data_IF_720047969977
#
_entry.id   IF_720047969977
#
_cell.length_a   1.000
_cell.length_b   1.000
_cell.length_c   1.000
_cell.angle_alpha   90.00
_cell.angle_beta   90.00
_cell.angle_gamma   90.00
#
_symmetry.space_group_name_H-M   'P 1'
#
loop_
_entity.id
_entity.type
_entity.pdbx_description
1 polymer ?
#
# COMPACT_ATOMS: atom_id res chain seq x y z
N UNK A 1 -14.76 -24.01 19.41
CA UNK A 1 -14.91 -22.78 19.81
C UNK A 1 -13.82 -22.39 19.50
N UNK A 2 -12.78 -22.42 18.75
CA UNK A 2 -11.57 -21.25 18.29
C UNK A 2 -11.64 -21.48 16.41
N UNK A 3 -11.96 -22.31 16.13
CA UNK A 3 -11.91 -22.16 14.59
C UNK A 3 -13.30 -21.33 13.86
N UNK A 4 -14.32 -20.61 14.68
CA UNK A 4 -15.20 -20.20 14.33
C UNK A 4 -15.05 -18.80 14.50
N UNK A 5 -14.00 -18.08 15.60
CA UNK A 5 -13.50 -16.95 15.66
C UNK A 5 -12.69 -16.39 14.36
N UNK A 6 -11.87 -17.22 13.71
CA UNK A 6 -11.18 -17.17 12.94
C UNK A 6 -12.17 -16.61 11.27
N UNK A 7 -13.54 -17.44 11.46
CA UNK A 7 -14.34 -16.90 10.04
C UNK A 7 -15.22 -15.95 10.39
N UNK A 8 -15.40 -15.78 11.51
CA UNK A 8 -15.74 -14.37 11.57
C UNK A 8 -15.68 -13.02 10.93
N UNK A 9 -15.96 -11.84 10.56
CA UNK A 9 -16.14 -10.71 9.68
C UNK A 9 -15.18 -9.88 10.89
N UNK A 10 -14.01 -9.71 10.45
CA UNK A 10 -13.22 -8.58 11.13
C UNK A 10 -13.62 -7.08 10.77
N UNK A 11 -13.72 -6.29 11.66
CA UNK A 11 -14.35 -5.12 11.19
C UNK A 11 -12.61 -4.00 11.73
N UNK A 12 -12.21 -3.88 10.77
CA UNK A 12 -10.63 -2.77 10.57
C UNK A 12 -11.06 -1.37 10.17
N UNK A 13 -10.81 -0.36 10.54
CA UNK A 13 -10.90 0.41 9.85
C UNK A 13 -9.99 0.88 8.91
N UNK A 14 -9.76 1.42 7.41
CA UNK A 14 -8.83 1.75 6.28
C UNK A 14 -7.40 2.76 6.88
N UNK A 15 -8.07 3.52 7.65
CA UNK A 15 -6.98 4.36 8.30
C UNK A 15 -6.00 3.72 9.08
N UNK A 16 -7.03 2.64 9.78
CA UNK A 16 -6.01 1.71 10.73
C UNK A 16 -5.13 1.28 9.97
N UNK A 17 -5.55 0.46 9.27
CA UNK A 17 -4.95 -0.57 8.11
C UNK A 17 -3.61 -0.10 7.77
N UNK A 18 -3.43 0.88 7.26
CA UNK A 18 -2.42 1.49 6.61
C UNK A 18 -1.23 2.01 7.90
N UNK A 19 -1.85 2.39 8.90
CA UNK A 19 -0.99 3.30 10.49
C UNK A 19 -0.64 1.47 10.86
N UNK A 20 -1.69 0.63 11.17
CA UNK A 20 -0.66 -0.86 11.58
C UNK A 20 0.43 -1.80 10.48
N UNK A 21 0.22 -1.42 9.02
CA UNK A 21 1.13 -1.61 8.48
C UNK A 21 2.53 -1.03 8.24
N UNK A 22 2.47 1.11 8.88
CA UNK A 22 3.00 1.40 9.17
C UNK A 22 4.22 1.47 10.03
N UNK A 23 3.69 0.73 11.07
CA UNK A 23 3.59 0.82 12.62
C UNK A 23 4.55 -0.51 12.30
N UNK A 24 4.15 -1.63 11.69
CA UNK A 24 5.02 -3.07 11.37
C UNK A 24 6.11 -2.23 10.57
N UNK A 25 6.02 -1.78 9.57
CA UNK A 25 7.32 -1.74 8.38
C UNK A 25 8.50 -0.95 9.51
N UNK A 26 8.18 0.35 10.17
CA UNK A 26 9.22 1.19 11.15
C UNK A 26 9.44 -0.51 12.48
N UNK A 27 8.61 -0.92 13.11
CA UNK A 27 8.93 -1.99 14.20
C UNK A 27 9.78 -2.98 13.11
N UNK A 28 10.00 -3.66 12.45
CA UNK A 28 10.02 -4.79 11.57
C UNK A 28 11.96 -4.29 11.63
N UNK A 29 11.79 -2.66 10.68
CA UNK A 29 12.78 -2.27 10.46
C UNK A 29 13.54 -1.94 11.58
N UNK A 30 13.27 -1.60 12.87
CA UNK A 30 14.12 -1.80 14.17
C UNK A 30 14.62 -3.11 14.77
N UNK A 31 14.17 -3.72 14.63
CA UNK A 31 14.06 -5.23 14.89
C UNK A 31 15.61 -5.85 13.68
N UNK A 32 15.17 -5.45 12.26
CA UNK A 32 16.35 -5.69 11.49
C UNK A 32 17.38 -4.91 12.11
N UNK A 33 17.50 -3.75 12.33
CA UNK A 33 19.03 -3.14 12.48
C UNK A 33 19.75 -3.82 13.67
N UNK A 34 19.45 -4.63 14.46
CA UNK A 34 19.76 -5.36 15.49
C UNK A 34 21.25 -6.20 14.90
N UNK A 35 20.93 -7.25 14.54
CA UNK A 35 21.69 -7.72 13.34
C UNK A 35 22.43 -7.29 12.33
N UNK A 36 21.85 -5.91 11.98
CA UNK A 36 22.58 -5.65 10.97
C UNK A 36 23.54 -4.79 11.54
N UNK A 37 23.31 -4.07 12.76
CA UNK A 37 25.20 -3.76 13.70
C UNK A 37 26.29 -4.60 13.73
N UNK A 38 25.50 -5.72 13.60
CA UNK A 38 26.94 -6.52 13.88
C UNK A 38 27.37 -7.04 12.96
N UNK A 39 26.66 -6.88 11.62
CA UNK A 39 26.97 -7.26 10.45
C UNK A 39 26.37 -8.70 9.85
N UNK A 40 25.20 -9.22 10.31
CA UNK A 40 25.38 -10.55 10.32
C UNK A 40 23.93 -10.36 9.16
N UNK A 41 23.54 -9.07 9.00
CA UNK A 41 22.74 -9.02 7.58
C UNK A 41 22.69 -7.50 7.09
N UNK A 42 22.91 -7.94 5.42
CA UNK A 42 22.83 -6.32 4.77
C UNK A 42 21.47 -5.35 5.07
N UNK A 43 21.73 -3.93 5.14
CA UNK A 43 20.47 -3.60 5.52
C UNK A 43 20.51 -2.91 4.20
N UNK A 44 19.38 -2.74 3.61
CA UNK A 44 18.82 -2.00 2.57
C UNK A 44 18.25 -0.49 2.34
N UNK A 45 18.75 0.67 2.92
CA UNK A 45 18.44 1.77 3.08
C UNK A 45 17.34 2.30 2.06
N UNK A 46 17.60 2.11 0.65
CA UNK A 46 16.96 2.56 -0.32
C UNK A 46 15.43 2.14 -0.33
N UNK A 47 15.55 1.02 0.43
CA UNK A 47 14.38 -0.29 0.21
C UNK A 47 13.28 0.23 1.54
N UNK A 48 13.81 0.85 2.81
CA UNK A 48 13.30 1.21 3.61
C UNK A 48 12.68 2.67 2.94
N UNK A 49 13.35 3.69 2.86
CA UNK A 49 12.98 4.78 2.06
C UNK A 49 11.73 4.64 1.09
N UNK A 50 12.24 3.72 0.29
CA UNK A 50 11.04 3.76 -0.42
C UNK A 50 9.66 3.29 -0.22
N UNK A 51 9.42 2.30 0.81
CA UNK A 51 8.53 1.50 1.50
C UNK A 51 7.95 2.43 2.64
N UNK A 52 8.61 3.27 3.12
CA UNK A 52 7.76 4.45 4.03
C UNK A 52 7.23 5.68 3.25
N UNK A 53 7.73 5.94 2.37
CA UNK A 53 7.52 6.81 0.81
C UNK A 53 5.91 6.82 0.39
N UNK A 54 6.05 5.13 -0.21
CA UNK A 54 5.19 4.60 -0.55
C UNK A 54 4.05 4.59 0.02
N UNK A 55 4.20 4.04 1.61
CA UNK A 55 3.12 4.24 2.63
C UNK A 55 2.21 5.72 3.09
N UNK A 56 3.18 6.94 3.03
CA UNK A 56 3.02 8.14 2.98
C UNK A 56 2.24 8.54 1.54
N UNK A 57 2.64 8.00 0.53
CA UNK A 57 1.67 8.55 -0.86
C UNK A 57 0.68 7.63 -1.07
N UNK A 58 0.53 6.56 -0.44
CA UNK A 58 -0.67 5.18 -0.25
C UNK A 58 -1.72 6.62 0.70
N UNK A 59 -1.39 6.54 1.75
CA UNK A 59 -2.15 7.46 2.55
C UNK A 59 -2.84 8.62 2.23
N UNK A 60 -1.94 9.62 1.58
CA UNK A 60 -2.55 10.84 0.57
C UNK A 60 -3.44 10.33 -0.52
N UNK A 61 -3.23 9.83 -0.90
CA UNK A 61 -4.30 9.18 -2.23
C UNK A 61 -5.64 8.27 -1.52
N UNK A 62 -5.46 8.15 -0.80
CA UNK A 62 -6.59 7.02 -0.01
C UNK A 62 -6.91 7.60 1.37
N UNK A 63 -6.88 8.97 1.71
CA UNK A 63 -6.92 9.41 2.57
C UNK A 63 -7.29 10.81 2.90
N UNK A 64 -6.86 11.57 1.87
CA UNK A 64 -6.33 12.51 1.41
C UNK A 64 -5.28 13.82 2.65
N UNK A 65 -4.82 12.41 4.04
CA UNK A 65 -3.94 12.89 4.55
C UNK A 65 -2.73 13.11 4.32
N UNK A 66 -2.33 14.36 4.11
CA UNK A 66 -1.06 14.54 3.84
C UNK A 66 -0.24 14.45 4.66
N UNK A 67 1.66 14.50 4.82
CA UNK A 67 2.14 14.41 6.02
C UNK A 67 2.27 15.34 6.89
N UNK A 68 1.48 16.78 6.32
CA UNK A 68 1.55 18.16 6.90
C UNK A 68 0.40 18.27 7.47
N UNK A 69 -0.94 16.90 7.86
CA UNK A 69 -2.25 17.15 8.31
C UNK A 69 -3.19 16.69 7.73
N UNK A 70 -4.67 16.40 8.26
CA UNK A 70 -5.89 16.25 7.34
C UNK A 70 -5.94 17.70 6.50
N UNK A 71 -5.92 17.41 5.30
CA UNK A 71 -6.39 17.90 3.80
C UNK A 71 -7.85 16.70 3.21
N UNK A 72 -8.90 17.98 2.73
CA UNK A 72 -9.99 17.43 1.64
C UNK A 72 -9.24 16.73 0.69
N UNK A 73 -9.69 15.23 0.20
CA UNK A 73 -9.20 14.74 -0.97
C UNK A 73 -9.48 16.32 -2.17
N UNK A 74 -8.49 15.79 -3.39
CA UNK A 74 -8.44 16.71 -4.06
C UNK A 74 -7.46 16.46 -5.01
N UNK A 75 -8.03 16.90 -6.30
CA UNK A 75 -7.15 16.56 -7.84
C UNK A 75 -5.70 16.71 -7.41
N UNK A 76 -5.01 17.70 -6.43
CA UNK A 76 -3.17 17.98 -6.34
C UNK A 76 -3.05 17.90 -5.60
N UNK A 77 -3.83 16.94 -3.97
CA UNK A 77 -3.57 16.42 -3.13
C UNK A 77 -3.41 14.74 -4.07
N UNK A 78 -3.91 14.30 -4.42
CA UNK A 78 -4.15 12.90 -4.89
C UNK A 78 -3.08 12.84 -6.06
N UNK A 79 -2.41 13.77 -6.80
CA UNK A 79 -1.40 14.13 -7.80
C UNK A 79 -0.23 14.03 -6.72
N UNK A 80 -0.15 14.59 -5.91
CA UNK A 80 1.04 15.19 -4.99
C UNK A 80 1.12 13.61 -4.08
N UNK A 81 0.40 12.73 -4.19
CA UNK A 81 0.47 11.26 -3.39
C UNK A 81 0.50 10.53 -4.20
N UNK A 82 0.24 10.49 -5.59
CA UNK A 82 0.79 9.40 -6.69
C UNK A 82 2.42 9.60 -6.96
N UNK A 83 2.97 10.96 -7.02
CA UNK A 83 4.31 11.78 -6.83
C UNK A 83 5.05 10.95 -5.85
N UNK A 84 4.69 11.41 -4.83
CA UNK A 84 5.44 10.67 -3.57
C UNK A 84 5.20 9.13 -3.38
N UNK A 85 4.34 8.13 -3.85
CA UNK A 85 4.33 6.94 -3.72
C UNK A 85 4.95 6.45 -5.24
N UNK A 86 5.11 7.06 -6.12
CA UNK A 86 6.41 6.78 -7.34
C UNK A 86 7.87 7.34 -7.44
N UNK A 87 8.25 8.20 -6.38
CA UNK A 87 9.55 8.41 -5.81
C UNK A 87 9.69 7.07 -5.06
N UNK A 88 8.65 6.81 -3.36
CA UNK A 88 9.03 5.45 -3.29
C UNK A 88 9.41 4.17 -3.74
N UNK A 89 8.16 4.21 -4.70
CA UNK A 89 8.92 2.47 -5.53
C UNK A 89 10.03 3.11 -6.51
N UNK A 90 10.48 3.57 -6.89
CA UNK A 90 11.94 4.39 -7.49
C UNK A 90 12.51 3.84 -6.65
N UNK A 91 13.07 4.32 -5.54
CA UNK A 91 13.65 4.07 -4.40
C UNK A 91 13.95 2.58 -3.78
N UNK A 92 13.18 1.95 -3.98
CA UNK A 92 12.95 0.56 -3.10
C UNK A 92 13.53 0.19 -4.44
N UNK A 93 13.00 0.35 -5.92
CA UNK A 93 13.67 -0.86 -7.19
C UNK A 93 15.14 -0.79 -7.52
N UNK A 94 15.86 0.88 -8.15
CA UNK A 94 16.96 1.53 -8.38
C UNK A 94 17.96 1.58 -7.49
N UNK A 95 18.87 0.80 -6.69
CA UNK A 95 19.65 1.17 -5.53
C UNK A 95 20.58 1.96 -6.11
N UNK A 96 20.87 3.03 -5.30
CA UNK A 96 21.70 4.08 -4.93
C UNK A 96 22.39 5.58 -6.05
N UNK A 97 21.17 4.59 -7.77
CA UNK A 97 20.89 5.69 -8.47
C UNK A 97 20.29 7.45 -7.88
N UNK A 98 19.32 7.50 -6.92
CA UNK A 98 18.46 8.74 -6.64
C UNK A 98 18.70 8.81 -5.50
N UNK A 99 19.65 8.15 -4.39
CA UNK A 99 19.22 8.38 -2.68
C UNK A 99 18.83 9.37 -2.36
N UNK A 100 19.40 10.28 -2.84
CA UNK A 100 19.24 11.94 -2.05
C UNK A 100 17.45 12.11 -2.12
N UNK A 101 17.02 12.13 -3.21
CA UNK A 101 15.52 12.26 -3.90
C UNK A 101 14.41 11.29 -2.66
N UNK A 102 14.50 10.75 -2.40
CA UNK A 102 14.09 9.78 -1.64
C UNK A 102 14.40 10.29 0.08
N UNK A 103 15.53 10.40 0.36
CA UNK A 103 15.75 10.55 1.57
C UNK A 103 15.28 12.40 2.13
N UNK A 104 15.39 13.32 0.68
CA UNK A 104 15.04 14.82 1.03
C UNK A 104 13.74 14.79 1.41
N UNK A 105 12.99 13.65 0.43
CA UNK A 105 11.41 13.98 0.70
C UNK A 105 10.92 13.13 2.10
N UNK A 106 11.88 11.95 1.92
CA UNK A 106 11.40 11.03 3.58
C UNK A 106 11.25 12.59 4.93
N UNK A 107 12.50 12.83 4.93
CA UNK A 107 12.75 13.60 5.84
C UNK A 107 11.87 14.63 5.69
N UNK A 108 11.40 15.31 4.71
CA UNK A 108 10.22 16.35 4.53
C UNK A 108 8.97 15.85 4.86
N UNK A 109 8.63 14.71 4.58
CA UNK A 109 7.44 14.13 5.21
C UNK A 109 7.37 13.41 6.63
N UNK A 110 8.69 13.46 7.42
CA UNK A 110 9.06 13.14 8.65
C UNK A 110 9.17 14.04 9.99
N UNK A 111 9.75 15.10 9.24
CA UNK A 111 10.04 16.38 10.42
C UNK A 111 9.48 17.32 9.45
N UNK A 112 9.01 18.01 8.65
CA UNK A 112 8.03 18.79 8.02
C UNK A 112 6.71 18.49 8.73
N UNK A 113 6.10 17.46 8.55
CA UNK A 113 4.84 16.17 8.44
C UNK A 113 4.30 16.49 10.37
N UNK A 114 5.53 15.73 10.74
CA UNK A 114 5.38 15.81 12.60
C UNK A 114 5.11 17.07 13.26
N UNK A 115 6.19 18.02 13.13
CA UNK A 115 6.47 19.08 13.42
C UNK A 115 5.00 19.94 12.98
N UNK A 116 4.37 20.03 12.42
CA UNK A 116 3.06 20.74 11.61
C UNK A 116 1.80 20.00 12.00
N UNK A 117 1.81 18.52 12.23
CA UNK A 117 0.45 17.51 13.02
C UNK A 117 0.67 17.94 14.41
N UNK A 118 1.99 18.03 15.41
CA UNK A 118 1.99 18.45 16.92
C UNK A 118 1.80 19.88 16.74
N UNK A 119 2.07 20.95 16.49
CA UNK A 119 1.40 22.19 16.05
C UNK A 119 0.12 22.17 16.04
N UNK A 120 -0.76 22.08 14.79
CA UNK A 120 -2.05 21.32 14.93
C UNK A 120 -2.36 21.16 16.20
N UNK A 121 -1.87 20.02 16.91
CA UNK A 121 -2.77 19.48 18.32
C UNK A 121 -2.55 20.24 18.80
N UNK A 122 -1.87 21.19 19.28
CA UNK A 122 -1.01 22.13 20.43
C UNK A 122 -2.47 23.33 19.48
N UNK A 123 -2.39 23.71 18.50
CA UNK A 123 -3.40 25.08 17.95
C UNK A 123 -4.68 24.81 18.55
N UNK A 124 -5.33 23.30 18.16
CA UNK A 124 -6.68 22.88 17.58
C UNK A 124 -7.15 23.13 19.33
N UNK A 125 -6.91 24.23 19.73
CA UNK A 125 -7.49 23.99 21.27
C UNK A 125 -8.77 23.79 21.77
N UNK A 126 -9.54 23.66 20.69
CA UNK A 126 -10.91 23.22 20.73
C UNK A 126 -10.99 21.26 20.47
N UNK A 127 -10.24 20.78 19.74
CA UNK A 127 -9.85 19.27 20.16
C UNK A 127 -9.03 18.70 21.49
N UNK A 128 -7.76 19.53 21.58
CA UNK A 128 -7.15 18.76 22.96
C UNK A 128 -7.85 18.97 23.97
N UNK A 129 -8.15 20.30 24.38
CA UNK A 129 -8.96 20.64 25.86
C UNK A 129 -10.17 19.64 25.66
N UNK A 130 -10.71 19.57 24.59
CA UNK A 130 -12.10 18.46 24.79
C UNK A 130 -11.69 16.66 24.64
N UNK A 131 -10.35 16.77 24.23
CA UNK A 131 -10.04 15.23 24.35
C UNK A 131 -9.48 14.43 25.87
N UNK A 132 -9.02 15.74 26.44
CA UNK A 132 -8.55 15.68 27.51
C UNK A 132 -9.57 16.08 28.80
N UNK A 133 -10.77 16.42 28.54
CA UNK A 133 -11.92 16.83 29.12
C UNK A 133 -12.99 15.65 29.26
N UNK A 134 -12.50 14.82 27.76
CA UNK A 134 -13.51 13.60 28.15
C UNK A 134 -13.12 12.39 29.21
N UNK A 135 -11.82 12.37 29.24
CA UNK A 135 -10.96 11.46 29.89
C UNK A 135 -11.08 10.06 29.36
N UNK A 136 -10.13 9.31 29.95
CA UNK A 136 -10.49 7.46 29.63
C UNK A 136 -9.55 7.52 28.19
N UNK A 137 -9.84 7.06 26.82
CA UNK A 137 -9.70 6.59 25.92
C UNK A 137 -9.17 7.59 24.77
N UNK A 138 -9.69 9.15 25.53
CA UNK A 138 -9.10 10.18 24.26
C UNK A 138 -8.00 10.93 24.99
N UNK A 139 -7.78 10.82 26.32
CA UNK A 139 -6.74 11.36 26.96
C UNK A 139 -5.25 10.50 26.75
N UNK A 140 -5.47 8.94 26.57
CA UNK A 140 -4.66 7.81 25.71
C UNK A 140 -4.04 8.44 24.28
N UNK A 141 -5.15 8.96 23.40
CA UNK A 141 -4.95 8.98 22.09
C UNK A 141 -4.65 10.33 21.72
N UNK A 142 -4.72 11.35 22.94
CA UNK A 142 -3.59 12.45 22.93
C UNK A 142 -2.49 12.36 23.13
N UNK A 143 -1.84 11.45 24.00
CA UNK A 143 -0.55 11.22 24.10
C UNK A 143 0.20 10.47 23.26
N UNK A 144 -0.71 9.64 22.61
CA UNK A 144 -0.03 8.31 21.59
C UNK A 144 -0.01 8.78 20.34
N UNK A 145 -0.77 10.51 19.91
CA UNK A 145 -0.55 11.37 18.62
C UNK A 145 0.66 11.83 19.20
N UNK A 146 0.89 12.93 20.49
CA UNK A 146 1.91 13.75 20.84
C UNK A 146 3.16 12.92 20.32
N UNK A 147 3.01 11.67 21.19
CA UNK A 147 4.48 10.78 20.80
C UNK A 147 4.79 10.30 19.32
N UNK A 148 3.79 10.17 18.57
CA UNK A 148 4.25 9.77 17.22
C UNK A 148 4.89 11.05 16.64
N UNK A 149 3.90 11.81 16.72
CA UNK A 149 4.90 13.33 15.86
C UNK A 149 6.19 13.36 16.60
N UNK A 150 6.25 13.24 17.94
CA UNK A 150 7.99 13.88 18.38
C UNK A 150 8.34 12.94 17.61
N UNK A 151 8.13 11.74 17.69
CA UNK A 151 9.13 10.36 17.48
C UNK A 151 9.42 10.39 15.84
N UNK A 152 8.38 11.03 15.31
CA UNK A 152 8.05 11.41 13.61
C UNK A 152 9.49 12.34 13.23
N UNK A 153 9.45 13.56 13.99
CA UNK A 153 10.54 14.74 13.91
C UNK A 153 12.30 13.80 14.49
N UNK A 154 12.15 13.36 15.31
CA UNK A 154 13.22 12.93 15.64
C UNK A 154 13.86 11.76 14.84
N UNK A 155 12.94 10.47 14.54
CA UNK A 155 13.42 9.70 13.28
C UNK A 155 13.66 10.48 11.95
N UNK A 156 13.51 11.82 11.48
CA UNK A 156 13.74 12.27 10.52
C UNK A 156 15.09 13.14 10.43
N UNK A 157 15.23 13.62 11.83
CA UNK A 157 16.53 14.27 12.27
C UNK A 157 17.63 13.04 12.23
N UNK A 158 17.17 11.99 12.95
CA UNK A 158 18.34 10.72 12.19
C UNK A 158 18.65 10.46 11.25
N UNK A 159 17.73 10.37 9.99
CA UNK A 159 17.65 9.90 8.74
C UNK A 159 18.65 11.37 8.03
N UNK A 160 18.27 12.42 8.75
CA UNK A 160 19.56 13.52 8.08
C UNK A 160 20.88 14.32 8.30
N UNK A 161 21.02 13.57 9.58
CA UNK A 161 22.41 13.50 10.64
C UNK A 161 22.77 11.95 10.13
N UNK A 162 23.51 11.44 9.84
CA UNK A 162 23.67 9.96 9.78
C UNK A 162 25.33 9.82 11.10
N UNK A 163 24.96 9.13 11.71
CA UNK A 163 25.85 9.01 12.89
C UNK A 163 25.71 10.51 14.26
N UNK A 164 24.23 10.59 14.45
CA UNK A 164 23.83 11.66 15.51
C UNK A 164 23.87 10.33 16.51
N UNK A 165 23.30 9.12 16.26
CA UNK A 165 23.16 8.31 17.41
C UNK A 165 24.31 6.73 16.83
N UNK A 166 24.69 5.82 17.70
CA UNK A 166 24.79 4.65 17.33
C UNK A 166 23.90 3.60 16.70
N UNK A 167 24.44 3.11 15.81
CA UNK A 167 23.64 2.23 15.20
C UNK A 167 22.42 1.62 16.08
N UNK A 168 22.75 0.89 17.41
CA UNK A 168 21.75 0.04 18.12
C UNK A 168 21.05 1.03 18.82
N UNK A 169 21.29 2.61 19.03
CA UNK A 169 20.40 3.54 19.66
C UNK A 169 19.53 3.74 19.05
N UNK A 170 19.89 4.07 17.54
CA UNK A 170 19.18 4.38 16.38
C UNK A 170 18.33 3.29 16.29
N UNK A 171 18.60 1.84 16.20
CA UNK A 171 17.59 1.12 16.37
C UNK A 171 16.30 0.69 17.48
N UNK A 172 16.79 1.51 18.97
CA UNK A 172 15.81 1.28 19.84
C UNK A 172 14.86 2.02 19.47
N UNK A 173 15.62 3.59 19.01
CA UNK A 173 14.60 5.05 19.05
C UNK A 173 13.65 4.64 17.46
N UNK A 174 14.29 3.75 16.96
CA UNK A 174 13.37 3.22 15.50
C UNK A 174 11.99 2.08 16.25
N UNK A 175 12.47 1.59 16.86
CA UNK A 175 11.21 0.53 17.41
C UNK A 175 10.54 1.28 18.68
N UNK A 176 10.43 2.06 19.51
CA UNK A 176 9.97 2.45 19.57
C UNK A 176 8.79 3.73 19.50
N UNK A 177 9.60 3.97 17.98
CA UNK A 177 8.36 4.74 17.35
C UNK A 177 7.44 3.95 16.38
N UNK A 178 8.01 2.33 16.04
CA UNK A 178 7.38 1.55 15.42
C UNK A 178 6.21 1.25 16.35
N UNK A 179 6.42 1.37 17.82
CA UNK A 179 5.41 0.86 18.91
C UNK A 179 4.80 1.79 18.95
N UNK A 180 5.04 3.17 19.06
CA UNK A 180 4.14 4.34 19.19
C UNK A 180 3.09 4.46 18.19
N UNK A 181 3.00 4.12 16.78
CA UNK A 181 2.32 4.10 15.60
C UNK A 181 1.40 2.87 15.61
N UNK A 182 1.88 1.81 16.25
CA UNK A 182 0.32 0.46 16.74
C UNK A 182 0.22 0.81 17.69
N UNK A 183 0.83 1.60 19.07
CA UNK A 183 -0.68 1.85 20.05
C UNK A 183 -1.23 2.62 19.80
N UNK A 184 -1.05 3.78 18.52
CA UNK A 184 -2.19 4.60 18.31
C UNK A 184 -3.27 4.19 17.35
N UNK A 185 -2.50 3.13 16.07
CA UNK A 185 -3.76 2.22 15.48
C UNK A 185 -4.64 1.57 16.09
N UNK A 186 -4.22 1.06 17.71
CA UNK A 186 -4.95 0.15 18.60
C UNK A 186 -5.97 0.94 19.00
N UNK A 187 -5.74 2.34 19.85
CA UNK A 187 -6.43 3.16 20.30
C UNK A 187 -7.60 3.91 19.15
N UNK A 188 -7.09 4.01 18.30
CA UNK A 188 -7.87 4.18 17.12
C UNK A 188 -8.63 3.24 16.51
N UNK A 189 -8.93 2.28 16.31
CA UNK A 189 -9.56 1.14 16.13
C UNK A 189 -10.62 1.03 17.23
N UNK A 190 -10.20 0.66 18.59
CA UNK A 190 -10.80 1.01 19.87
C UNK A 190 -12.28 1.80 19.85
N UNK A 191 -11.48 3.38 19.50
CA UNK A 191 -12.78 4.69 19.41
C UNK A 191 -14.03 4.21 18.52
N UNK A 192 -12.73 4.12 17.23
CA UNK A 192 -14.09 4.09 15.93
C UNK A 192 -14.89 2.55 16.56
N UNK A 193 -14.85 1.77 16.82
CA UNK A 193 -15.70 0.47 17.36
C UNK A 193 -16.90 1.26 18.21
N UNK A 194 -16.10 1.95 19.23
CA UNK A 194 -16.92 2.16 20.05
C UNK A 194 -17.63 3.89 19.98
N UNK A 195 -17.24 4.70 18.82
CA UNK A 195 -17.74 5.83 18.24
C UNK A 195 -17.80 5.57 16.88
N UNK A 196 -19.14 4.98 16.00
CA UNK A 196 -18.94 4.76 14.69
C UNK A 196 -19.14 6.02 13.92
N UNK A 197 -19.75 6.88 14.29
CA UNK A 197 -19.96 8.31 14.08
C UNK A 197 -18.70 9.07 13.84
N UNK A 198 -17.71 9.03 14.73
CA UNK A 198 -16.07 9.73 14.17
C UNK A 198 -15.51 8.97 13.27
N UNK A 199 -16.20 7.48 12.61
CA UNK A 199 -14.88 7.40 11.51
C UNK A 199 -16.15 7.11 10.31
N UNK A 200 -17.43 7.65 10.57
CA UNK A 200 -18.08 8.45 9.15
C UNK A 200 -17.49 10.01 8.73
N UNK A 201 -16.88 9.91 9.29
CA UNK A 201 -16.19 11.12 8.53
C UNK A 201 -15.16 11.59 7.12
N UNK A 202 -15.26 10.98 6.86
CA UNK A 202 -14.10 10.76 5.74
C UNK A 202 -14.71 10.66 4.43
N UNK A 203 -15.95 10.35 4.52
CA UNK A 203 -16.49 10.11 2.60
C UNK A 203 -16.88 11.72 2.89
N UNK A 204 -15.99 12.22 2.11
CA UNK A 204 -16.39 13.66 1.59
C UNK A 204 -16.85 13.38 0.02
N UNK A 205 -17.57 13.57 -0.71
CA UNK A 205 -18.53 13.44 -1.90
C UNK A 205 -17.68 13.65 -3.21
N UNK A 206 -16.32 14.03 -3.19
CA UNK A 206 -15.60 14.59 -4.06
C UNK A 206 -14.09 13.43 -4.24
N UNK A 207 -14.58 12.68 -5.16
CA UNK A 207 -13.53 11.73 -6.11
C UNK A 207 -12.70 10.50 -5.63
N UNK A 208 -12.86 9.53 -6.35
CA UNK A 208 -12.59 8.04 -6.14
C UNK A 208 -12.55 7.73 -4.87
N UNK A 209 -13.72 6.01 -5.04
CA UNK A 209 -14.08 5.43 -3.77
C UNK A 209 -12.41 4.48 -3.59
N UNK A 210 -11.89 4.51 -2.57
CA UNK A 210 -10.64 3.70 -2.06
C UNK A 210 -10.29 2.77 -2.73
N UNK A 211 -11.27 1.87 -3.35
CA UNK A 211 -10.71 0.90 -4.14
C UNK A 211 -9.71 1.40 -5.59
N UNK A 212 -10.63 2.69 -6.02
CA UNK A 212 -10.08 3.20 -7.37
C UNK A 212 -8.58 3.54 -7.25
N UNK A 213 -8.60 4.22 -5.82
CA UNK A 213 -7.04 4.69 -5.45
C UNK A 213 -5.91 3.54 -5.29
N UNK A 214 -6.51 2.59 -4.73
CA UNK A 214 -5.70 1.07 -4.99
C UNK A 214 -5.32 0.91 -6.14
N UNK A 215 -6.62 0.99 -6.63
CA UNK A 215 -6.08 0.65 -8.47
C UNK A 215 -5.46 1.86 -9.38
N UNK A 216 -5.62 2.84 -8.89
CA UNK A 216 -4.08 3.90 -8.75
C UNK A 216 -3.26 3.58 -9.03
N UNK A 217 -2.71 3.05 -7.73
CA UNK A 217 -1.28 3.06 -6.96
C UNK A 217 -0.98 1.38 -7.18
N UNK A 218 -2.01 0.74 -7.62
CA UNK A 218 -0.97 -1.13 -8.48
C UNK A 218 -0.75 -0.43 -9.77
N UNK A 219 -1.77 -0.33 -10.82
CA UNK A 219 -1.17 0.63 -12.12
C UNK A 219 0.04 1.24 -11.94
N UNK A 220 0.44 2.43 -11.14
CA UNK A 220 1.61 3.16 -11.11
C UNK A 220 2.53 2.42 -10.97
N UNK A 221 2.38 1.64 -9.79
CA UNK A 221 3.55 0.11 -9.46
C UNK A 221 4.15 -0.57 -10.75
N UNK A 222 2.45 -1.09 -11.12
CA UNK A 222 3.29 -2.14 -12.37
C UNK A 222 3.66 -1.51 -14.07
N UNK A 223 3.46 0.43 -13.44
CA UNK A 223 4.07 1.11 -14.96
C UNK A 223 5.30 1.09 -14.81
N UNK A 224 5.98 1.60 -13.70
CA UNK A 224 6.98 1.79 -13.09
C UNK A 224 7.92 0.93 -13.06
N UNK A 225 7.16 -0.34 -12.42
CA UNK A 225 7.97 -1.28 -12.77
C UNK A 225 8.40 -1.73 -14.07
N UNK A 226 7.52 -1.99 -15.39
CA UNK A 226 7.30 -2.69 -16.46
C UNK A 226 8.44 -1.74 -17.03
N UNK A 227 7.94 -0.33 -16.80
CA UNK A 227 9.37 1.02 -17.76
C UNK A 227 10.85 0.38 -17.28
N UNK A 228 11.03 0.07 -15.73
CA UNK A 228 12.31 -0.38 -15.57
C UNK A 228 13.16 -1.10 -15.62
N UNK A 229 12.12 -2.29 -15.90
CA UNK A 229 12.96 -3.71 -16.35
C UNK A 229 13.25 -3.38 -17.65
N UNK A 230 13.39 -2.46 -18.43
CA UNK A 230 14.26 -2.88 -19.74
C UNK A 230 15.19 -2.45 -19.56
N UNK A 231 15.17 -1.18 -19.22
CA UNK A 231 16.71 -0.57 -18.98
C UNK A 231 17.93 -1.59 -17.89
N UNK A 232 17.17 -1.99 -17.58
CA UNK A 232 17.47 -3.29 -15.95
C UNK A 232 17.58 -4.25 -16.95
N UNK A 233 17.17 -4.87 -17.89
CA UNK A 233 17.92 -6.37 -18.58
C UNK A 233 18.88 -5.64 -19.74
N UNK A 234 18.94 -4.52 -19.82
CA UNK A 234 20.11 -4.09 -20.71
C UNK A 234 21.09 -3.88 -19.81
N UNK A 235 21.33 -4.04 -18.96
CA UNK A 235 22.37 -3.80 -17.85
C UNK A 235 23.02 -2.12 -17.56
N UNK A 236 21.65 -1.34 -17.56
CA UNK A 236 22.21 0.11 -18.02
C UNK A 236 21.28 0.55 -16.55
N UNK A 237 20.54 0.12 -15.51
CA UNK A 237 20.24 0.08 -14.22
C UNK A 237 20.27 -0.97 -13.33
N UNK A 238 20.98 -0.69 -11.96
CA UNK A 238 21.21 -1.57 -11.00
C UNK A 238 19.22 -1.73 -10.70
N UNK A 239 19.46 -2.69 -9.95
CA UNK A 239 17.85 -3.60 -9.56
C UNK A 239 18.13 -4.74 -8.91
N UNK A 240 17.11 -4.03 -7.39
CA UNK A 240 16.23 -4.59 -6.55
C UNK A 240 15.52 -5.72 -6.75
N UNK A 241 15.37 -6.44 -6.93
CA UNK A 241 14.20 -7.65 -7.06
C UNK A 241 13.53 -8.24 -5.57
N UNK A 242 14.62 -8.21 -4.62
CA UNK A 242 13.94 -7.86 -3.39
C UNK A 242 12.78 -7.11 -2.90
N UNK A 243 13.51 -5.49 -3.13
CA UNK A 243 12.30 -4.84 -2.96
C UNK A 243 10.92 -4.66 -3.49
N UNK A 244 11.36 -5.03 -5.08
CA UNK A 244 9.97 -5.19 -5.80
C UNK A 244 9.36 -5.91 -5.54
N UNK A 245 9.55 -7.45 -5.13
CA UNK A 245 8.65 -8.79 -4.22
C UNK A 245 7.96 -7.80 -3.02
N UNK A 246 9.30 -7.63 -2.41
CA UNK A 246 8.83 -7.01 -0.70
C UNK A 246 7.63 -5.60 -1.09
N UNK A 247 7.58 -4.87 -2.01
CA UNK A 247 7.09 -3.79 -1.92
C UNK A 247 5.36 -4.52 -2.86
N UNK A 248 5.15 -5.35 -3.12
CA UNK A 248 4.56 -5.75 -4.29
C UNK A 248 3.51 -6.85 -3.47
N UNK A 249 4.17 -7.50 -2.33
CA UNK A 249 3.86 -7.96 -1.23
C UNK A 249 3.60 -7.45 -0.22
N UNK A 250 3.30 -6.03 0.29
CA UNK A 250 2.96 -4.89 0.91
C UNK A 250 1.66 -4.39 0.23
N UNK A 251 1.36 -4.13 -0.89
CA UNK A 251 0.76 -3.67 -1.84
C UNK A 251 -0.35 -5.04 -1.51
N UNK A 252 -0.49 -6.24 -1.83
CA UNK A 252 -1.29 -7.15 -1.39
C UNK A 252 -1.72 -7.73 -0.40
N UNK A 253 -1.11 -6.68 0.77
CA UNK A 253 -1.12 -6.65 2.32
C UNK A 253 -2.20 -5.62 2.51
N UNK A 254 -2.29 -4.88 1.95
CA UNK A 254 -3.36 -3.54 2.50
C UNK A 254 -4.58 -4.30 1.55
N UNK A 255 -4.11 -4.49 0.38
CA UNK A 255 -5.54 -5.02 -0.29
C UNK A 255 -6.60 -6.29 0.48
N UNK A 256 -5.92 -7.18 1.23
CA UNK A 256 -6.61 -8.26 2.16
C UNK A 256 -7.03 -7.34 3.32
N UNK A 257 -6.35 -6.41 4.00
CA UNK A 257 -6.20 -6.34 5.36
C UNK A 257 -7.81 -5.26 5.23
N UNK A 258 -7.62 -4.04 3.77
CA UNK A 258 -8.43 -3.40 4.27
C UNK A 258 -10.07 -3.54 3.50
N UNK A 259 -9.63 -4.37 2.50
CA UNK A 259 -11.03 -5.02 1.04
C UNK A 259 -11.44 -6.35 0.96
N UNK A 260 -10.47 -7.11 2.16
CA UNK A 260 -10.66 -8.33 1.93
C UNK A 260 -10.27 -9.04 0.47
N UNK A 261 -9.64 -8.42 -0.39
CA UNK A 261 -9.42 -8.71 -1.88
C UNK A 261 -7.65 -9.61 -1.41
N UNK A 262 -7.94 -10.62 -2.09
CA UNK A 262 -6.08 -11.49 -1.84
C UNK A 262 -6.24 -11.82 -3.56
N UNK A 263 -4.85 -11.57 -3.75
CA UNK A 263 -4.57 -12.23 -5.37
C UNK A 263 -4.87 -13.32 -5.85
N UNK A 264 -5.54 -13.96 -5.32
CA UNK A 264 -6.72 -14.95 -6.06
C UNK A 264 -8.24 -14.36 -6.28
N UNK A 265 -8.84 -13.64 -5.56
CA UNK A 265 -9.75 -12.91 -5.83
C UNK A 265 -10.31 -12.05 -4.64
N UNK A 266 -11.51 -11.66 -4.56
CA UNK A 266 -12.33 -11.12 -3.59
C UNK A 266 -12.66 -12.11 -2.74
N UNK A 267 -12.21 -11.75 -1.13
CA UNK A 267 -12.91 -12.81 -0.33
C UNK A 267 -13.78 -12.01 1.05
N UNK A 268 -14.34 -12.39 1.83
CA UNK A 268 -15.23 -11.80 3.11
C UNK A 268 -13.90 -11.24 3.49
N UNK A 269 -13.86 -10.14 4.31
CA UNK A 269 -12.52 -9.68 5.41
C UNK A 269 -12.64 -10.41 6.88
N UNK A 270 -12.26 -11.47 6.82
CA UNK A 270 -12.19 -12.44 7.51
C UNK A 270 -11.16 -12.01 8.83
N UNK A 271 -11.10 -12.74 10.14
CA UNK A 271 -9.95 -12.72 10.87
C UNK A 271 -8.04 -13.94 10.14
N UNK A 272 -9.04 -14.59 9.71
CA UNK A 272 -7.74 -15.37 8.91
C UNK A 272 -7.46 -14.43 7.64
N UNK A 273 -7.77 -13.83 6.99
CA UNK A 273 -7.88 -13.02 5.80
C UNK A 273 -6.75 -11.99 6.21
N UNK A 274 -7.35 -11.62 7.37
CA UNK A 274 -6.54 -10.14 8.57
C UNK A 274 -5.46 -10.93 8.27
N UNK A 275 -4.92 -11.73 9.07
CA UNK A 275 -3.73 -12.77 9.88
C UNK A 275 -2.64 -12.63 8.41
N UNK A 276 -3.23 -13.24 7.17
CA UNK A 276 -2.62 -13.53 6.29
C UNK A 276 -2.53 -12.50 5.77
N UNK A 277 -3.04 -11.37 5.68
CA UNK A 277 -2.70 -9.88 5.28
C UNK A 277 -1.41 -9.64 6.14
N UNK A 278 -1.53 -9.55 7.27
CA UNK A 278 0.15 -9.58 8.57
C UNK A 278 0.95 -10.11 7.90
N UNK A 279 0.90 -11.71 7.73
CA UNK A 279 1.81 -12.50 7.18
C UNK A 279 2.84 -12.08 5.84
N UNK A 280 1.76 -11.61 4.87
CA UNK A 280 2.19 -10.72 3.61
C UNK A 280 2.79 -9.33 3.86
N UNK A 281 1.96 -8.60 4.95
CA UNK A 281 2.90 -7.12 5.56
C UNK A 281 4.28 -7.42 5.99
N UNK A 282 4.49 -8.31 6.58
CA UNK A 282 5.68 -8.89 7.51
C UNK A 282 6.73 -9.40 6.11
N UNK A 283 6.15 -10.35 5.40
CA UNK A 283 7.66 -10.40 4.40
C UNK A 283 7.96 -9.63 3.51
N UNK A 284 6.77 -8.78 3.23
CA UNK A 284 7.34 -7.56 2.22
C UNK A 284 7.73 -6.72 2.51
N UNK A 285 7.83 -6.08 3.86
CA UNK A 285 8.96 -5.48 4.46
C UNK A 285 9.91 -6.16 5.25
N UNK A 286 10.10 -7.08 5.12
CA UNK A 286 11.53 -8.26 5.42
C UNK A 286 12.42 -7.96 4.19
N UNK A 287 11.53 -8.37 3.30
CA UNK A 287 11.98 -8.64 1.84
C UNK A 287 12.61 -6.77 1.24
N UNK A 288 11.72 -5.89 1.75
CA UNK A 288 11.90 -4.59 0.86
C UNK A 288 13.35 -3.84 2.26
N UNK A 289 13.83 -4.34 3.45
CA UNK A 289 14.98 -3.93 4.22
C UNK A 289 15.44 -4.81 3.80
N UNK A 290 15.51 -6.23 4.00
CA UNK A 290 17.02 -7.02 4.10
C UNK A 290 17.20 -7.48 2.67
N UNK A 291 18.01 -7.50 1.46
CA UNK A 291 18.25 -7.92 0.21
C UNK A 291 18.79 -9.90 0.08
N UNK A 292 17.97 -9.87 -0.75
CA UNK A 292 18.37 -11.40 -1.57
C UNK A 292 18.20 -12.78 0.15
N UNK A 293 17.10 -12.63 0.89
CA UNK A 293 17.34 -13.86 2.02
C UNK A 293 15.69 -14.75 1.09
N UNK A 294 14.79 -13.31 0.99
CA UNK A 294 13.22 -13.88 0.80
C UNK A 294 12.81 -14.12 -0.65
N UNK A 295 14.08 -13.35 -1.91
CA UNK A 295 13.97 -13.62 -3.31
C UNK A 295 13.30 -15.06 -3.44
N UNK A 296 14.21 -16.08 -3.48
CA UNK A 296 13.09 -17.56 -3.82
C UNK A 296 12.30 -17.53 -3.48
N UNK A 297 11.56 -18.08 -2.25
CA UNK A 297 10.45 -17.84 -1.35
C UNK A 297 9.45 -16.84 -2.00
N UNK A 298 9.16 -15.51 -2.24
CA UNK A 298 8.55 -14.60 -2.66
C UNK A 298 8.33 -15.05 -4.33
N UNK A 299 9.61 -14.70 -5.10
CA UNK A 299 9.49 -15.39 -6.59
C UNK A 299 8.48 -16.53 -6.64
N UNK A 300 8.43 -17.77 -5.73
CA UNK A 300 7.59 -18.86 -5.79
C UNK A 300 6.10 -18.48 -5.14
N UNK A 301 6.00 -17.72 -4.47
CA UNK A 301 4.78 -17.62 -3.65
C UNK A 301 3.82 -16.65 -4.94
N UNK A 302 4.47 -15.34 -5.11
CA UNK A 302 4.12 -14.19 -6.31
C UNK A 302 3.84 -14.90 -7.16
N UNK A 303 4.98 -15.58 -8.25
CA UNK A 303 4.37 -16.75 -8.85
C UNK A 303 3.53 -17.16 -9.35
N UNK A 304 2.95 -18.36 -8.39
CA UNK A 304 1.99 -19.07 -7.91
C UNK A 304 0.46 -18.71 -7.91
N UNK A 305 0.90 -17.49 -7.09
CA UNK A 305 -0.81 -16.74 -6.61
C UNK A 305 -0.90 -16.22 -8.12
N UNK A 306 -0.11 -15.42 -9.00
CA UNK A 306 -0.78 -14.71 -10.44
C UNK A 306 -1.53 -15.91 -11.33
N UNK A 307 -0.48 -17.44 -11.61
CA UNK A 307 -1.22 -18.37 -11.43
C UNK A 307 -2.52 -18.84 -11.22
N UNK A 308 -2.64 -18.65 -10.05
CA UNK A 308 -4.10 -18.82 -9.69
C UNK A 308 -4.98 -18.39 -9.50
N UNK A 309 -4.53 -17.15 -9.37
CA UNK A 309 -5.72 -16.20 -9.63
C UNK A 309 -6.05 -15.58 -11.07
N UNK A 310 -5.16 -15.48 -12.14
CA UNK A 310 -5.51 -15.48 -13.34
C UNK A 310 -6.35 -16.51 -13.91
N UNK A 311 -5.57 -17.92 -13.53
CA UNK A 311 -6.51 -18.81 -13.88
C UNK A 311 -7.81 -19.02 -13.53
N UNK A 312 -8.27 -18.54 -12.28
CA UNK A 312 -9.68 -18.63 -11.48
C UNK A 312 -10.34 -17.27 -12.33
N UNK A 313 -9.78 -15.99 -12.20
CA UNK A 313 -10.06 -15.32 -12.98
C UNK A 313 -10.51 -15.46 -14.34
N UNK A 314 -9.70 -15.91 -15.01
CA UNK A 314 -10.39 -16.43 -16.41
C UNK A 314 -11.58 -17.15 -16.57
N UNK A 315 -11.38 -17.93 -15.35
CA UNK A 315 -12.95 -19.05 -15.44
C UNK A 315 -13.91 -18.32 -15.20
N UNK A 316 -13.96 -17.21 -14.36
CA UNK A 316 -15.16 -16.77 -13.72
C UNK A 316 -15.74 -15.56 -15.07
N UNK A 317 -14.78 -15.32 -15.74
CA UNK A 317 -15.17 -14.70 -17.28
C UNK A 317 -15.66 -15.14 -18.38
N UNK A 318 -14.81 -16.46 -18.26
CA UNK A 318 -15.50 -17.47 -19.21
C UNK A 318 -16.28 -18.38 -19.40
N UNK A 319 -16.93 -18.84 -18.20
CA UNK A 319 -17.73 -19.77 -17.71
C UNK A 319 -18.95 -19.29 -18.00
N UNK A 320 -19.41 -17.69 -17.81
CA UNK A 320 -21.01 -18.03 -18.20
C UNK A 320 -21.16 -17.53 -19.50
N UNK A 321 -19.94 -17.13 -20.15
CA UNK A 321 -19.81 -16.61 -21.21
C UNK A 321 -20.45 -18.21 -22.16
N UNK A 322 -19.72 -18.97 -22.02
CA UNK A 322 -19.93 -20.45 -22.30
C UNK A 322 -21.40 -20.97 -22.35
N UNK A 323 -21.35 -20.44 -20.69
CA UNK A 323 -22.78 -21.09 -20.47
C UNK A 323 -24.44 -20.62 -21.04
N UNK A 324 -24.50 -19.54 -21.17
CA UNK A 324 -25.04 -18.45 -21.77
C UNK A 324 -24.96 -18.28 -23.23
N UNK A 325 -24.64 -19.26 -24.28
CA UNK A 325 -24.05 -19.73 -25.53
C UNK A 325 -26.26 -19.71 -26.26
N UNK A 326 -26.56 -18.41 -26.35
CA UNK A 326 -27.83 -18.68 -27.08
C UNK A 326 -28.83 -17.71 -26.74
N UNK A 327 -28.61 -17.50 -25.57
CA UNK A 327 -29.79 -15.72 -25.04
C UNK A 327 -29.17 -14.55 -25.86
N UNK A 328 -29.77 -14.17 -27.13
CA UNK A 328 -29.79 -13.08 -28.09
C UNK A 328 -30.66 -11.51 -27.23
N UNK A 329 -29.67 -11.91 -26.19
CA UNK A 329 -29.48 -10.08 -25.57
C UNK A 329 -28.55 -9.66 -25.68
N UNK A 330 -28.89 -7.98 -26.44
CA UNK A 330 -27.97 -7.14 -26.91
C UNK A 330 -27.11 -6.75 -25.70
N UNK A 331 -25.60 -7.54 -25.64
CA UNK A 331 -24.90 -7.26 -24.38
C UNK A 331 -24.45 -5.43 -24.65
N UNK A 332 -24.41 -4.57 -24.06
CA UNK A 332 -24.16 -3.21 -24.14
C UNK A 332 -22.37 -3.57 -24.34
N UNK A 333 -21.95 -2.75 -24.96
CA UNK A 333 -20.47 -2.49 -25.91
C UNK A 333 -19.37 -2.54 -24.42
N UNK A 334 -19.96 -1.55 -23.97
CA UNK A 334 -19.74 -1.30 -22.32
C UNK A 334 -18.81 -2.93 -21.79
N UNK A 335 -19.88 -3.34 -21.53
CA UNK A 335 -19.60 -4.83 -20.89
C UNK A 335 -19.00 -5.79 -21.53
N UNK A 336 -18.81 -5.96 -23.11
CA UNK A 336 -17.90 -6.49 -23.95
C UNK A 336 -16.35 -5.91 -23.68
N UNK A 337 -16.31 -4.74 -23.92
CA UNK A 337 -14.92 -3.94 -23.53
C UNK A 337 -14.47 -3.91 -21.76
N UNK A 338 -15.32 -4.42 -20.72
CA UNK A 338 -14.88 -4.58 -19.45
C UNK A 338 -14.35 -6.26 -19.51
N UNK A 339 -15.06 -7.18 -20.22
CA UNK A 339 -15.02 -8.33 -20.47
C UNK A 339 -13.40 -8.95 -21.02
N UNK A 340 -13.22 -8.18 -22.08
CA UNK A 340 -11.77 -8.11 -22.96
C UNK A 340 -11.00 -7.54 -21.92
N UNK A 341 -10.99 -6.76 -20.83
CA UNK A 341 -10.15 -6.18 -20.69
C UNK A 341 -9.71 -7.30 -19.50
N UNK A 342 -10.25 -7.74 -18.47
CA UNK A 342 -10.72 -8.86 -17.65
C UNK A 342 -9.88 -9.85 -17.91
N UNK A 343 -10.08 -10.38 -18.93
CA UNK A 343 -9.73 -11.45 -20.00
C UNK A 343 -8.09 -11.41 -20.28
N UNK A 344 -7.73 -9.66 -20.67
CA UNK A 344 -6.48 -9.60 -21.03
C UNK A 344 -5.23 -9.72 -19.93
N UNK A 345 -5.83 -9.13 -18.68
CA UNK A 345 -5.10 -8.86 -17.36
C UNK A 345 -5.24 -10.17 -16.78
N UNK A 346 -6.08 -11.02 -16.92
CA UNK A 346 -6.07 -12.70 -15.93
C UNK A 346 -4.74 -13.37 -16.85
N UNK A 347 -4.91 -12.98 -18.20
CA UNK A 347 -3.84 -13.70 -18.63
C UNK A 347 -2.21 -13.29 -18.95
N UNK A 348 -2.27 -12.43 -18.88
CA UNK A 348 -0.99 -10.86 -18.31
C UNK A 348 -0.50 -11.45 -16.86
N UNK A 349 -1.28 -11.93 -16.02
CA UNK A 349 -1.01 -12.21 -14.97
C UNK A 349 -0.41 -13.40 -14.76
N UNK A 350 -1.15 -14.67 -15.15
CA UNK A 350 -0.81 -16.08 -15.59
C UNK A 350 0.65 -15.84 -16.27
N UNK A 351 0.75 -15.28 -17.28
CA UNK A 351 1.90 -15.30 -18.37
C UNK A 351 3.19 -14.85 -17.07
N UNK A 352 2.96 -13.14 -15.98
CA UNK A 352 4.05 -12.74 -15.29
C UNK A 352 4.33 -14.00 -14.33
N UNK A 353 3.09 -14.73 -14.11
CA UNK A 353 3.60 -15.79 -13.03
C UNK A 353 4.08 -17.25 -13.28
N UNK A 354 4.07 -17.48 -14.63
CA UNK A 354 4.62 -18.66 -15.40
C UNK A 354 6.19 -17.98 -15.87
N UNK A 355 6.48 -16.66 -15.70
CA UNK A 355 7.89 -16.02 -16.42
C UNK A 355 8.60 -15.85 -15.04
N UNK A 356 8.04 -16.03 -14.03
CA UNK A 356 8.91 -16.10 -12.47
C UNK A 356 9.16 -17.00 -11.81
N UNK A 357 8.08 -18.59 -12.32
CA UNK A 357 8.46 -19.99 -12.22
C UNK A 357 9.79 -20.83 -12.90
N UNK A 358 9.56 -20.20 -14.48
CA UNK A 358 10.16 -20.79 -15.80
C UNK A 358 11.07 -20.04 -16.14
N UNK A 359 12.32 -19.97 -15.54
CA UNK A 359 13.71 -19.18 -16.26
C UNK A 359 13.93 -19.72 -17.69
N UNK A 360 14.08 -18.23 -18.49
CA UNK A 360 14.34 -18.16 -19.72
C UNK A 360 12.65 -18.20 -20.76
N UNK A 361 11.62 -17.94 -20.15
CA UNK A 361 10.61 -18.35 -20.72
C UNK A 361 10.06 -16.87 -21.79
N UNK A 362 10.57 -15.94 -21.24
CA UNK A 362 10.21 -14.65 -21.47
C UNK A 362 11.61 -13.99 -20.98
N UNK A 363 12.38 -12.88 -22.28
CA UNK A 363 13.26 -11.81 -21.61
C UNK A 363 12.84 -10.88 -21.10
N UNK A 364 13.79 -10.58 -20.01
CA UNK A 364 13.18 -9.93 -18.98
C UNK A 364 12.65 -8.07 -19.60
N UNK A 365 13.08 -7.52 -20.83
CA UNK A 365 12.49 -6.85 -21.63
C UNK A 365 11.18 -6.99 -21.90
N UNK A 366 10.99 -8.09 -22.36
CA UNK A 366 9.16 -8.65 -22.86
C UNK A 366 8.75 -8.18 -21.33
N UNK A 367 8.75 -9.08 -20.27
CA UNK A 367 7.94 -9.17 -19.34
C UNK A 367 8.03 -7.33 -18.88
N UNK A 368 9.09 -6.53 -18.80
CA UNK A 368 8.58 -5.43 -18.60
C UNK A 368 7.27 -4.81 -19.67
N UNK A 369 7.92 -4.76 -20.71
CA UNK A 369 6.94 -4.69 -21.40
C UNK A 369 4.99 -5.12 -21.31
N UNK A 370 4.97 -5.56 -20.91
CA UNK A 370 3.55 -6.81 -20.42
C UNK A 370 3.17 -5.75 -19.68
N UNK A 371 4.25 -6.03 -17.70
CA UNK A 371 3.95 -5.28 -16.82
C UNK A 371 3.44 -3.56 -17.22
N UNK A 372 4.09 -3.13 -18.00
CA UNK A 372 3.65 -1.95 -18.50
C UNK A 372 2.34 -1.74 -18.74
N UNK A 373 2.15 -2.26 -19.93
CA UNK A 373 1.11 -2.62 -20.53
C UNK A 373 -0.63 -3.36 -19.45
N UNK A 374 -0.21 -3.91 -18.68
CA UNK A 374 -0.96 -4.50 -17.50
C UNK A 374 -1.36 -2.70 -16.68
N UNK A 375 -0.18 -2.06 -16.51
CA UNK A 375 -0.56 -0.87 -15.78
C UNK A 375 -0.96 -0.14 -16.36
N UNK A 376 -1.12 0.01 -17.53
CA UNK A 376 -1.97 1.12 -18.48
C UNK A 376 -3.40 0.59 -18.47
N UNK A 377 -3.50 -0.75 -19.00
CA UNK A 377 -5.04 -1.49 -19.05
C UNK A 377 -5.38 -0.92 -17.59
N UNK A 378 -5.00 -0.92 -16.15
CA UNK A 378 -5.39 -1.26 -15.03
C UNK A 378 -5.89 0.52 -14.90
N UNK A 379 -5.35 1.87 -15.12
CA UNK A 379 -5.45 2.63 -15.53
C UNK A 379 -6.52 3.04 -16.53
N UNK A 380 -6.85 2.57 -17.54
CA UNK A 380 -7.57 2.73 -18.30
C UNK A 380 -8.99 2.21 -18.10
N UNK A 381 -8.80 0.94 -17.31
CA UNK A 381 -10.25 0.52 -16.24
C UNK A 381 -10.74 1.41 -15.58
N UNK A 382 -9.90 2.01 -14.54
CA UNK A 382 -10.08 2.99 -13.78
C UNK A 382 -10.50 3.95 -14.25
N UNK A 383 -10.51 4.24 -15.70
CA UNK A 383 -11.33 5.77 -16.19
C UNK A 383 -12.75 5.34 -16.71
N UNK A 384 -12.84 3.86 -16.98
CA UNK A 384 -13.97 3.41 -17.85
C UNK A 384 -15.05 3.13 -16.63
N UNK A 385 -14.82 2.54 -15.21
CA UNK A 385 -15.47 2.39 -13.81
C UNK A 385 -15.79 4.01 -13.41
N UNK A 386 -15.26 5.42 -13.99
CA UNK A 386 -15.31 6.13 -13.76
C UNK A 386 -16.41 7.19 -14.23
N UNK A 387 -16.19 6.73 -15.90
CA UNK A 387 -17.50 7.04 -17.02
C UNK A 387 -18.55 6.33 -16.31
N UNK A 388 -18.82 4.85 -16.69
CA UNK A 388 -19.80 4.27 -15.87
C UNK A 388 -20.73 5.09 -14.94
N UNK A 389 -20.09 5.79 -13.38
CA UNK A 389 -20.31 5.83 -12.43
C UNK A 389 -21.10 7.42 -12.53
N UNK A 390 -20.33 8.47 -13.31
CA UNK A 390 -20.91 9.42 -13.99
C UNK A 390 -21.96 9.01 -15.04
N UNK A 391 -22.31 8.48 -15.93
CA UNK A 391 -23.41 7.82 -16.54
C UNK A 391 -24.31 7.44 -15.75
N UNK A 392 -24.62 6.49 -14.78
CA UNK A 392 -25.63 6.60 -13.60
C UNK A 392 -25.84 7.69 -13.22
N UNK A 393 -24.83 8.40 -12.45
CA UNK A 393 -25.26 9.77 -11.59
C UNK A 393 -26.47 10.53 -12.54
N UNK A 394 -25.98 10.67 -13.73
CA UNK A 394 -26.86 11.68 -14.92
C UNK A 394 -28.32 11.34 -15.09
N UNK A 395 -28.05 9.47 -15.02
CA UNK A 395 -29.14 8.98 -15.52
C UNK A 395 -30.78 8.90 -14.42
N UNK A 396 -29.80 9.14 -12.90
CA UNK A 396 -30.75 9.17 -12.03
C UNK A 396 -31.57 11.02 -11.68
N UNK A 397 -30.06 11.44 -12.26
CA UNK A 397 -30.75 13.18 -12.08
C UNK A 397 -31.79 13.60 -12.75
N UNK A 398 -31.81 13.04 -14.33
CA UNK A 398 -32.61 12.64 -14.87
C UNK A 398 -34.17 12.22 -15.20
N UNK A 399 -33.74 11.17 -13.97
CA UNK A 399 -35.26 10.61 -13.83
C UNK A 399 -35.89 11.42 -12.42
N UNK A 400 -35.38 11.91 -11.95
CA UNK A 400 -35.95 12.87 -10.73
C UNK A 400 -36.70 14.24 -11.13
#
# INVERSE_FOLDING_TARGET
>A
MKAKFLLDEADLYFDVVILLIAGMAVMLTGILLFPASVGLLSYYENGVYGLLLFLFGLQTVTLGRTPAGDMRRSKPVIAAGVVIASVGIMACFVPDVFTLVPKVLLILCLCLGGFLQFLQLLVSKDKLKVWLGYGGVFRYLAIACAAVYLFSVFVGLLVWKEGLLSTLTTALSVLVYGAAILALAFLLQKIYRTYPLAAKGLDDGFGLKTDKAMLLLVGVFMLILGVLLVPVTFGRLPFSGSAQLGLLMVIFSVQMLAFGSTPIGPFRRTWLVIFLGFVFAALGIVSCVVPNILVPFLTLLVGALNIVGGGIGLAKVVLPIVKNKGRTAAVPTVLVRLSVTQISMNLVSMLFGTSMLVHHLLPGWVVGVILAANGGVLLYLMHLLMLIERLQSNIMETAS
#
